data_IF_195670833391
#
_entry.id   IF_195670833391
#
_cell.length_a   1.000
_cell.length_b   1.000
_cell.length_c   1.000
_cell.angle_alpha   90.00
_cell.angle_beta   90.00
_cell.angle_gamma   90.00
#
_symmetry.space_group_name_H-M   'P 1'
#
loop_
_entity.id
_entity.type
_entity.pdbx_description
1 polymer ?
#
# COMPACT_ATOMS: atom_id res chain seq x y z
N UNK A 1 26.72 51.62 -15.29
CA UNK A 1 27.81 52.04 -15.88
C UNK A 1 28.72 51.00 -15.46
N UNK A 2 29.05 49.92 -16.60
CA UNK A 2 29.97 49.14 -16.44
C UNK A 2 31.47 50.23 -16.98
N UNK A 3 32.31 50.01 -15.66
CA UNK A 3 33.74 50.73 -15.57
C UNK A 3 34.31 49.64 -15.43
N UNK A 4 35.55 49.64 -16.54
CA UNK A 4 36.93 49.08 -16.10
C UNK A 4 37.61 49.95 -15.79
N UNK A 5 38.28 49.60 -14.17
CA UNK A 5 39.32 50.87 -13.60
C UNK A 5 40.44 50.48 -13.76
N UNK A 6 41.44 50.99 -14.12
CA UNK A 6 42.38 50.95 -13.81
C UNK A 6 43.65 50.08 -12.87
N UNK A 7 44.32 49.37 -12.75
CA UNK A 7 45.35 48.66 -11.83
C UNK A 7 46.08 49.59 -10.99
N UNK A 8 45.41 49.75 -9.63
CA UNK A 8 45.62 50.25 -8.18
C UNK A 8 46.69 49.33 -8.05
N UNK A 9 47.81 49.81 -7.53
CA UNK A 9 49.19 49.67 -6.91
C UNK A 9 48.51 48.71 -5.16
N UNK A 10 48.82 47.76 -5.46
CA UNK A 10 48.66 46.43 -3.94
C UNK A 10 48.82 47.44 -2.75
N UNK A 11 47.94 47.11 -2.26
CA UNK A 11 48.06 47.51 -0.25
C UNK A 11 47.48 46.17 -0.16
N UNK A 12 48.51 45.38 1.00
CA UNK A 12 47.94 44.53 1.50
C UNK A 12 46.79 44.45 2.89
N UNK A 13 45.92 44.19 2.77
CA UNK A 13 44.65 44.58 3.58
C UNK A 13 44.87 43.04 4.57
N UNK A 14 45.31 42.73 5.46
CA UNK A 14 45.12 41.24 6.12
C UNK A 14 43.25 41.71 6.78
N UNK A 15 42.98 41.03 6.66
CA UNK A 15 41.71 39.95 7.48
C UNK A 15 39.94 40.02 6.75
N UNK A 16 40.06 40.01 5.37
CA UNK A 16 39.03 39.65 5.04
C UNK A 16 38.67 39.36 3.52
N UNK A 17 38.96 38.05 3.78
CA UNK A 17 39.17 37.02 2.62
C UNK A 17 38.01 36.91 1.36
N UNK A 18 37.69 38.07 0.54
CA UNK A 18 37.14 37.89 -0.75
C UNK A 18 38.19 38.47 -2.20
N UNK A 19 38.86 36.81 -2.37
CA UNK A 19 39.71 37.23 -3.17
C UNK A 19 38.21 36.82 -4.59
N UNK A 20 37.80 37.79 -5.57
CA UNK A 20 36.99 37.32 -6.43
C UNK A 20 37.79 38.13 -7.80
N UNK A 21 37.82 36.80 -8.87
CA UNK A 21 39.21 36.80 -9.69
C UNK A 21 37.79 37.67 -11.04
N UNK A 22 36.73 38.38 -10.80
CA UNK A 22 35.94 38.66 -12.03
C UNK A 22 35.56 39.68 -11.31
N UNK A 23 35.08 40.90 -12.36
CA UNK A 23 34.37 41.99 -12.19
C UNK A 23 32.74 41.68 -11.23
N UNK A 24 32.82 42.77 -10.76
CA UNK A 24 31.56 43.06 -9.90
C UNK A 24 30.76 43.65 -10.16
N UNK A 25 29.33 43.80 -9.47
CA UNK A 25 28.36 44.38 -9.88
C UNK A 25 28.39 45.29 -8.39
N UNK A 26 28.15 46.05 -8.27
CA UNK A 26 27.49 47.07 -7.25
C UNK A 26 26.54 47.58 -7.41
N UNK A 27 25.35 46.77 -6.76
CA UNK A 27 24.03 46.98 -6.88
C UNK A 27 23.61 47.61 -5.32
N UNK A 28 22.33 48.28 -5.23
CA UNK A 28 21.98 48.33 -3.64
C UNK A 28 21.59 47.28 -2.68
N UNK A 29 22.27 47.34 -1.72
CA UNK A 29 21.58 46.08 -0.74
C UNK A 29 20.32 45.51 -1.10
N UNK A 30 19.17 46.70 -1.04
CA UNK A 30 17.62 46.65 -1.51
C UNK A 30 17.29 45.64 -2.51
N UNK A 31 18.50 45.98 -3.99
CA UNK A 31 18.42 45.15 -5.54
C UNK A 31 18.77 44.02 -5.16
N UNK A 32 20.23 43.69 -4.47
CA UNK A 32 20.66 42.05 -4.35
C UNK A 32 19.49 41.35 -3.69
N UNK A 33 18.73 41.72 -2.34
CA UNK A 33 17.94 40.99 -2.23
C UNK A 33 16.43 41.21 -2.61
N UNK A 34 16.19 41.79 -3.63
CA UNK A 34 14.83 41.92 -4.52
C UNK A 34 15.25 40.92 -5.87
N UNK A 35 16.42 40.96 -6.27
CA UNK A 35 17.20 39.45 -6.78
C UNK A 35 17.22 38.44 -6.05
N UNK A 36 17.34 37.85 -5.44
CA UNK A 36 17.19 36.85 -4.32
C UNK A 36 16.10 36.16 -3.97
N UNK A 37 14.95 36.80 -4.06
CA UNK A 37 13.66 36.31 -3.90
C UNK A 37 13.27 34.50 -3.94
N UNK A 38 13.92 33.80 -3.26
CA UNK A 38 13.67 32.30 -3.37
C UNK A 38 11.91 31.82 -3.14
N UNK A 39 11.06 32.33 -3.11
CA UNK A 39 9.61 31.89 -2.44
C UNK A 39 9.10 31.06 -3.48
N UNK A 40 9.69 30.70 -4.43
CA UNK A 40 9.32 29.35 -5.59
C UNK A 40 9.96 28.18 -4.49
N UNK A 41 11.18 28.59 -3.87
CA UNK A 41 11.86 27.17 -3.73
C UNK A 41 11.27 26.88 -2.47
N UNK A 42 10.68 27.82 -1.31
CA UNK A 42 10.11 26.94 -0.21
C UNK A 42 9.30 26.69 -0.19
N UNK A 43 8.21 27.37 -1.63
CA UNK A 43 7.14 26.34 -1.54
C UNK A 43 7.59 25.03 -1.81
N UNK A 44 8.48 24.40 -2.97
CA UNK A 44 8.67 23.30 -3.41
C UNK A 44 9.39 22.93 -1.78
N UNK A 45 10.09 22.69 -1.13
CA UNK A 45 10.45 22.37 0.31
C UNK A 45 9.03 21.92 1.02
N UNK A 46 8.31 22.76 1.02
CA UNK A 46 7.07 22.82 1.96
C UNK A 46 6.44 21.26 1.45
N UNK A 47 6.04 21.64 -0.05
CA UNK A 47 5.46 20.52 -0.83
C UNK A 47 6.28 18.84 -0.44
N UNK A 48 7.78 18.91 -0.52
CA UNK A 48 8.43 18.15 0.18
C UNK A 48 8.30 17.45 1.63
N UNK A 49 8.46 18.30 2.08
CA UNK A 49 7.99 18.05 4.04
C UNK A 49 6.57 17.41 4.04
N UNK A 50 5.90 17.92 2.94
CA UNK A 50 4.11 17.48 3.58
C UNK A 50 4.23 15.95 2.62
N UNK A 51 4.79 15.58 1.36
CA UNK A 51 4.72 14.25 1.41
C UNK A 51 5.93 13.58 2.27
N UNK A 52 6.86 13.91 2.66
CA UNK A 52 7.47 13.03 3.89
C UNK A 52 6.60 12.43 4.90
N UNK A 53 5.77 13.55 5.75
CA UNK A 53 5.37 13.60 6.65
C UNK A 53 3.88 12.95 6.51
N UNK A 54 3.21 12.77 5.04
CA UNK A 54 2.13 12.24 5.12
C UNK A 54 2.46 10.90 4.87
N UNK A 55 3.87 10.29 4.28
CA UNK A 55 4.18 8.95 3.68
C UNK A 55 4.50 8.45 5.39
N UNK A 56 5.35 8.99 6.11
CA UNK A 56 5.52 8.54 7.24
C UNK A 56 4.56 8.20 8.17
N UNK A 57 3.52 9.02 7.99
CA UNK A 57 1.76 9.09 9.24
C UNK A 57 1.27 7.85 8.28
N UNK A 58 1.41 7.30 7.27
CA UNK A 58 0.51 6.09 6.05
C UNK A 58 1.24 4.77 6.89
N UNK A 59 2.59 5.14 7.13
CA UNK A 59 3.43 3.92 7.53
C UNK A 59 2.50 3.49 8.86
N UNK A 60 2.77 4.79 9.42
CA UNK A 60 1.88 4.19 11.14
C UNK A 60 0.46 3.32 10.49
N UNK A 61 -0.38 3.93 9.99
CA UNK A 61 -1.41 3.01 9.42
C UNK A 61 -0.88 1.65 8.66
N UNK A 62 0.00 1.25 8.11
CA UNK A 62 0.39 0.06 7.33
C UNK A 62 1.66 -0.14 7.86
N UNK A 63 1.91 -0.93 9.16
CA UNK A 63 2.86 -0.76 9.48
C UNK A 63 3.44 -2.42 8.71
N UNK A 64 3.28 -2.81 7.57
CA UNK A 64 3.44 -4.07 7.15
C UNK A 64 4.56 -3.70 5.54
N UNK A 65 4.03 -2.35 5.10
CA UNK A 65 4.44 -1.41 4.38
C UNK A 65 5.69 -0.70 4.28
N UNK A 66 6.89 -1.38 4.62
CA UNK A 66 7.98 -0.42 5.30
C UNK A 66 8.69 0.70 3.80
N UNK A 67 8.32 0.34 2.71
CA UNK A 67 8.29 1.24 1.57
C UNK A 67 7.47 2.48 1.77
N UNK A 68 6.72 3.02 2.64
CA UNK A 68 5.90 4.22 3.04
C UNK A 68 6.88 5.07 3.45
N UNK A 69 7.58 4.37 5.16
CA UNK A 69 8.33 4.66 5.99
C UNK A 69 9.75 5.61 4.80
N UNK A 70 10.36 4.57 4.20
CA UNK A 70 11.58 5.10 3.54
C UNK A 70 11.13 5.73 2.42
N UNK A 71 10.40 5.84 1.59
CA UNK A 71 10.14 7.16 0.90
C UNK A 71 9.76 8.37 1.60
N UNK A 72 8.57 8.49 2.71
CA UNK A 72 8.71 9.50 3.59
C UNK A 72 9.92 10.07 4.23
N UNK A 73 10.79 9.13 4.52
CA UNK A 73 11.96 9.48 5.00
C UNK A 73 12.65 10.35 4.19
N UNK A 74 13.18 9.78 2.66
CA UNK A 74 14.07 9.79 1.64
C UNK A 74 12.93 11.27 1.15
N UNK A 75 11.73 11.68 0.89
CA UNK A 75 11.26 13.21 1.20
C UNK A 75 11.41 14.32 2.10
N UNK A 76 11.37 14.06 3.51
CA UNK A 76 11.49 14.68 4.33
C UNK A 76 13.02 15.18 4.37
N UNK A 77 14.34 13.98 4.05
CA UNK A 77 15.40 14.71 4.19
C UNK A 77 15.77 15.00 3.12
N UNK A 78 14.77 15.36 1.88
CA UNK A 78 15.73 16.06 0.96
C UNK A 78 15.17 17.50 1.37
N UNK A 79 13.74 17.51 1.56
CA UNK A 79 12.97 19.12 2.24
C UNK A 79 14.53 19.86 2.89
N UNK A 80 15.05 18.78 3.74
CA UNK A 80 15.99 19.06 5.38
C UNK A 80 16.99 20.02 4.83
N UNK A 81 17.31 19.42 3.79
CA UNK A 81 18.71 19.45 2.86
C UNK A 81 18.55 20.96 1.84
N UNK A 82 17.53 20.94 1.22
CA UNK A 82 17.03 22.28 0.35
C UNK A 82 16.70 23.47 1.06
N UNK A 83 15.76 23.68 2.08
CA UNK A 83 15.60 24.18 3.08
C UNK A 83 16.84 24.64 3.62
N UNK A 84 17.96 23.96 4.29
CA UNK A 84 19.39 24.14 4.86
C UNK A 84 20.03 24.82 3.82
N UNK A 85 20.22 25.12 2.58
CA UNK A 85 20.64 25.26 1.72
C UNK A 85 20.15 26.42 0.62
N UNK A 86 19.03 27.12 1.72
CA UNK A 86 18.37 28.18 0.83
C UNK A 86 19.09 29.52 1.51
N UNK A 87 19.15 30.14 0.45
CA UNK A 87 19.81 31.41 0.62
C UNK A 87 18.94 32.50 1.42
N UNK A 88 18.11 32.58 1.71
CA UNK A 88 16.81 33.40 2.49
C UNK A 88 16.48 33.25 3.83
N UNK A 89 16.96 31.85 4.60
CA UNK A 89 17.39 31.59 5.73
C UNK A 89 18.14 32.36 6.46
N UNK A 90 19.13 32.16 5.69
CA UNK A 90 20.68 32.90 6.00
C UNK A 90 20.34 34.75 6.22
N UNK A 91 19.82 34.94 5.40
CA UNK A 91 19.33 36.53 5.68
C UNK A 91 18.04 36.93 6.51
N UNK A 92 17.11 36.05 6.54
CA UNK A 92 16.05 36.60 7.16
C UNK A 92 16.52 36.33 8.97
N UNK A 93 17.33 34.99 8.90
CA UNK A 93 17.52 34.41 10.49
C UNK A 93 18.74 34.12 10.97
N UNK A 94 19.49 33.98 10.17
CA UNK A 94 21.33 33.91 10.38
C UNK A 94 21.63 35.33 10.48
N UNK A 95 22.12 36.38 9.78
CA UNK A 95 22.66 37.56 9.51
C UNK A 95 22.18 37.95 10.67
N UNK A 96 20.11 38.69 10.72
CA UNK A 96 19.96 39.09 11.20
C UNK A 96 20.66 39.64 12.96
N UNK A 97 20.62 37.84 13.15
CA UNK A 97 21.36 37.60 14.86
C UNK A 97 22.34 36.86 15.11
N UNK A 98 22.93 37.76 15.59
CA UNK A 98 24.57 37.40 15.58
C UNK A 98 24.80 35.97 17.13
N UNK A 99 23.91 35.70 17.64
CA UNK A 99 23.85 34.78 18.63
C UNK A 99 23.09 33.14 18.18
N UNK A 100 23.23 33.28 16.77
CA UNK A 100 22.49 32.23 15.94
C UNK A 100 23.90 31.40 15.13
N UNK A 101 24.32 30.53 15.26
CA UNK A 101 25.33 29.63 14.95
C UNK A 101 24.72 29.32 13.67
N UNK A 102 25.43 29.56 12.57
CA UNK A 102 25.29 29.15 11.10
C UNK A 102 25.83 27.45 11.07
N UNK A 103 26.88 27.40 12.09
CA UNK A 103 27.27 25.87 12.27
C UNK A 103 26.10 24.86 12.01
N UNK A 104 25.11 25.34 13.04
CA UNK A 104 23.71 24.27 13.16
C UNK A 104 23.06 23.82 11.86
N UNK A 105 22.51 24.56 10.56
CA UNK A 105 22.32 24.97 9.13
C UNK A 105 23.12 23.53 8.17
N UNK A 106 24.36 23.87 8.41
CA UNK A 106 25.66 23.20 7.88
C UNK A 106 25.45 21.88 8.11
N UNK A 107 25.35 20.97 9.67
CA UNK A 107 25.39 19.61 10.40
C UNK A 107 23.77 19.22 9.75
N UNK A 108 22.70 19.94 9.86
CA UNK A 108 21.34 19.76 9.48
C UNK A 108 21.71 19.47 8.11
N UNK A 109 22.27 19.99 7.00
CA UNK A 109 21.97 19.85 5.86
C UNK A 109 23.02 18.64 5.09
N UNK A 110 24.45 18.44 5.92
CA UNK A 110 25.50 17.46 5.63
C UNK A 110 25.01 16.55 6.19
N UNK A 111 24.24 16.06 7.66
CA UNK A 111 23.85 14.52 8.34
C UNK A 111 22.54 14.21 7.43
N UNK A 112 21.72 15.13 6.99
CA UNK A 112 20.82 15.09 6.04
C UNK A 112 20.81 14.30 5.04
N UNK A 113 22.13 14.81 4.09
CA UNK A 113 22.62 13.93 2.92
C UNK A 113 22.85 12.76 2.81
N UNK A 114 23.35 12.14 3.94
CA UNK A 114 23.81 10.94 4.47
C UNK A 114 22.62 9.78 4.33
N UNK A 115 21.58 10.55 4.42
CA UNK A 115 20.29 9.88 5.08
C UNK A 115 19.59 9.59 3.53
N UNK A 116 19.46 10.27 2.38
CA UNK A 116 18.75 10.63 1.10
C UNK A 116 18.64 8.89 0.48
N UNK A 117 20.09 8.58 0.36
CA UNK A 117 20.82 7.38 -0.44
C UNK A 117 20.11 6.06 -0.11
N UNK A 118 20.47 5.91 1.71
CA UNK A 118 20.16 4.97 2.48
C UNK A 118 18.88 4.87 2.71
N UNK A 119 17.72 5.41 2.51
CA UNK A 119 16.30 5.93 2.61
C UNK A 119 15.75 5.42 1.07
N UNK A 120 16.31 5.86 0.05
CA UNK A 120 15.96 5.98 -1.01
C UNK A 120 16.25 4.27 -1.60
N UNK A 121 17.09 3.52 -1.09
CA UNK A 121 17.70 2.48 -1.36
C UNK A 121 16.83 1.53 -0.85
N UNK A 122 16.10 1.59 0.39
CA UNK A 122 15.67 0.78 1.23
C UNK A 122 14.07 1.00 0.79
N UNK A 123 13.55 2.18 0.12
CA UNK A 123 12.41 1.83 -0.84
C UNK A 123 12.41 1.40 -1.35
N UNK A 124 13.34 1.27 -2.67
CA UNK A 124 13.38 0.77 -3.67
C UNK A 124 13.59 -0.81 -3.15
N UNK A 125 14.06 -1.16 -2.54
CA UNK A 125 14.38 -2.54 -1.95
C UNK A 125 13.04 -3.13 -1.65
N UNK A 126 12.37 -2.36 -0.18
CA UNK A 126 11.19 -2.87 0.26
C UNK A 126 9.85 -3.03 -0.82
N UNK A 127 9.92 -1.86 -1.72
CA UNK A 127 8.83 -1.72 -2.92
C UNK A 127 9.38 -3.29 -3.92
N UNK A 128 10.06 -3.46 -4.22
CA UNK A 128 10.50 -4.42 -5.59
C UNK A 128 10.65 -5.58 -5.02
N UNK A 129 11.10 -5.83 -3.90
CA UNK A 129 11.51 -7.22 -3.61
C UNK A 129 11.25 -7.33 -1.51
N UNK A 130 10.76 -7.34 -0.74
CA UNK A 130 10.21 -6.97 0.40
C UNK A 130 10.60 -8.41 1.25
N UNK A 131 10.69 -9.66 0.36
CA UNK A 131 11.18 -10.83 0.37
C UNK A 131 12.31 -11.22 0.85
N UNK A 132 13.34 -10.56 -0.07
CA UNK A 132 14.26 -10.73 -0.46
C UNK A 132 15.21 -10.33 0.55
N UNK A 133 16.68 -10.99 1.09
CA UNK A 133 17.54 -10.45 1.79
C UNK A 133 18.32 -9.11 1.00
N UNK A 134 18.90 -8.14 1.74
CA UNK A 134 19.70 -7.16 1.76
C UNK A 134 20.54 -7.48 1.00
N UNK A 135 21.41 -7.03 0.06
CA UNK A 135 22.81 -7.45 -0.36
C UNK A 135 23.93 -6.31 0.51
N UNK A 136 24.76 -7.49 0.56
CA UNK A 136 25.67 -6.78 1.60
C UNK A 136 26.63 -5.93 0.81
N UNK A 137 26.81 -5.76 -0.23
CA UNK A 137 27.39 -4.15 -1.08
C UNK A 137 26.60 -2.77 -0.69
N UNK A 138 25.19 -2.85 -0.39
CA UNK A 138 24.33 -2.16 0.40
C UNK A 138 24.38 -1.56 1.47
N UNK A 139 24.53 -2.97 2.11
CA UNK A 139 24.78 -2.84 3.71
C UNK A 139 26.09 -2.34 3.96
N UNK A 140 27.14 -2.17 3.39
CA UNK A 140 28.20 -1.50 3.21
C UNK A 140 28.26 0.07 3.29
N UNK A 141 27.68 0.08 2.03
CA UNK A 141 27.61 1.79 2.28
C UNK A 141 26.36 2.65 2.78
N UNK A 142 25.46 1.76 2.86
CA UNK A 142 24.49 1.80 4.67
C UNK A 142 25.28 2.56 5.63
N UNK A 143 25.55 1.23 6.39
CA UNK A 143 26.22 1.59 7.41
C UNK A 143 27.51 2.19 7.59
N UNK A 144 28.52 2.49 6.33
CA UNK A 144 29.06 3.83 6.37
C UNK A 144 28.68 5.29 6.24
N UNK A 145 27.18 4.98 5.80
CA UNK A 145 26.63 6.44 5.37
C UNK A 145 25.67 6.65 7.14
N UNK A 146 25.67 5.89 7.98
CA UNK A 146 25.05 6.54 9.04
C UNK A 146 25.97 6.43 10.03
N UNK A 147 27.61 5.66 9.69
CA UNK A 147 28.46 6.31 10.30
C UNK A 147 28.80 7.81 10.34
N UNK A 148 29.19 8.54 8.76
CA UNK A 148 28.89 9.62 9.01
C UNK A 148 27.86 10.68 9.53
N UNK A 149 26.58 10.20 9.15
CA UNK A 149 25.90 10.59 9.64
C UNK A 149 26.17 11.37 11.14
N UNK A 150 26.24 10.04 12.04
CA UNK A 150 26.94 11.09 14.00
C UNK A 150 28.46 11.41 13.85
N UNK A 151 28.66 11.35 12.67
CA UNK A 151 30.40 12.07 12.53
C UNK A 151 29.93 13.52 12.41
N UNK A 152 29.05 13.97 11.34
CA UNK A 152 28.41 15.09 11.18
C UNK A 152 28.17 15.96 12.51
N UNK A 153 27.26 15.12 13.31
CA UNK A 153 26.73 15.66 14.64
C UNK A 153 27.75 15.96 14.98
N UNK A 154 29.09 15.33 15.82
CA UNK A 154 29.71 15.41 16.80
C UNK A 154 31.03 16.38 16.43
N UNK A 155 31.53 16.17 14.41
CA UNK A 155 33.19 16.42 14.34
C UNK A 155 33.36 17.76 14.43
N UNK A 156 34.20 18.41 15.00
CA UNK A 156 34.66 19.64 14.87
C UNK A 156 34.81 20.24 13.70
N UNK A 157 34.18 21.68 13.27
CA UNK A 157 33.62 22.35 11.79
C UNK A 157 35.00 22.29 10.85
N UNK A 158 36.44 22.45 11.57
CA UNK A 158 37.37 22.57 10.88
C UNK A 158 37.98 20.91 9.66
N UNK A 159 36.78 19.92 10.60
CA UNK A 159 37.46 18.72 9.92
C UNK A 159 35.88 18.28 9.26
N UNK A 160 34.99 18.53 9.24
CA UNK A 160 33.53 18.52 8.21
C UNK A 160 33.84 18.97 6.25
N UNK A 161 34.92 19.62 6.19
CA UNK A 161 35.08 19.58 4.78
C UNK A 161 35.33 17.88 4.33
N UNK A 162 36.35 17.52 4.63
CA UNK A 162 37.29 16.51 4.60
C UNK A 162 35.92 14.97 4.54
N UNK A 163 35.22 15.11 5.52
CA UNK A 163 34.04 14.29 5.99
C UNK A 163 33.11 14.30 4.32
N UNK A 164 32.91 16.02 4.26
CA UNK A 164 31.93 15.59 3.28
C UNK A 164 32.12 15.98 1.70
N UNK A 165 33.72 15.68 1.54
CA UNK A 165 34.59 14.86 0.49
C UNK A 165 33.93 13.79 0.17
N UNK A 166 34.36 12.75 1.86
CA UNK A 166 34.34 11.63 1.28
C UNK A 166 32.73 10.85 1.37
N UNK A 167 31.97 11.57 1.97
CA UNK A 167 30.62 11.47 1.65
C UNK A 167 29.90 11.80 0.21
N UNK A 168 30.08 12.50 -0.55
CA UNK A 168 30.39 13.22 -1.71
C UNK A 168 31.26 11.73 -2.60
N UNK A 169 32.02 11.22 -2.60
CA UNK A 169 32.47 9.97 -3.41
C UNK A 169 31.80 8.19 -3.04
N UNK A 170 31.31 8.48 -1.77
CA UNK A 170 30.79 7.13 -1.37
C UNK A 170 28.81 7.62 -1.81
N UNK A 171 28.47 8.61 -1.65
CA UNK A 171 27.31 9.06 -2.85
C UNK A 171 27.11 8.81 -4.07
N UNK A 172 28.12 8.77 -4.63
CA UNK A 172 28.54 8.73 -6.32
C UNK A 172 28.55 6.83 -6.39
N UNK A 173 29.23 6.35 -5.51
CA UNK A 173 29.25 4.88 -5.81
C UNK A 173 27.79 4.21 -5.38
N UNK A 174 27.13 4.74 -4.38
CA UNK A 174 26.10 4.27 -4.04
C UNK A 174 24.75 5.03 -5.26
N UNK A 175 24.91 5.49 -5.88
CA UNK A 175 23.69 6.37 -6.79
C UNK A 175 24.27 5.14 -7.98
N UNK A 176 25.61 4.73 -8.48
CA UNK A 176 25.84 3.96 -9.32
C UNK A 176 25.22 2.39 -9.00
N UNK A 177 25.26 2.02 -7.88
CA UNK A 177 24.58 0.66 -7.64
C UNK A 177 23.30 0.79 -7.63
N UNK A 178 22.59 1.59 -6.82
CA UNK A 178 21.17 2.15 -6.81
C UNK A 178 20.95 2.36 -8.10
N UNK A 179 21.27 2.72 -9.38
CA UNK A 179 20.93 2.41 -10.66
C UNK A 179 21.09 1.08 -10.76
N UNK A 180 22.21 0.15 -10.54
CA UNK A 180 22.45 -1.13 -10.83
C UNK A 180 21.56 -1.87 -10.67
N UNK A 181 20.79 -1.42 -9.23
CA UNK A 181 19.40 -2.49 -8.47
C UNK A 181 18.42 -2.27 -9.51
N UNK A 182 18.42 -0.77 -9.55
CA UNK A 182 17.26 -0.49 -11.06
C UNK A 182 16.94 -1.47 -12.22
N UNK A 183 17.94 -1.07 -12.66
CA UNK A 183 18.27 -1.68 -14.23
C UNK A 183 17.82 -3.11 -13.56
N UNK A 184 18.27 -3.77 -12.57
CA UNK A 184 18.03 -5.65 -12.30
C UNK A 184 16.32 -5.61 -11.94
N UNK A 185 15.91 -4.65 -11.53
CA UNK A 185 14.72 -4.85 -11.05
C UNK A 185 13.47 -4.83 -12.49
N UNK A 186 14.04 -3.75 -13.75
CA UNK A 186 13.60 -4.35 -14.95
C UNK A 186 13.96 -5.17 -15.52
N UNK A 187 14.82 -5.37 -15.72
CA UNK A 187 15.25 -6.88 -15.87
C UNK A 187 14.67 -8.16 -15.35
N UNK A 188 14.02 -8.05 -14.25
CA UNK A 188 13.02 -9.37 -13.67
C UNK A 188 11.84 -8.83 -13.78
N UNK A 189 11.40 -7.74 -14.63
CA UNK A 189 10.26 -7.58 -15.41
C UNK A 189 9.02 -7.40 -13.83
N UNK A 190 9.84 -6.83 -12.92
CA UNK A 190 9.06 -6.11 -11.88
C UNK A 190 8.10 -5.34 -12.08
N UNK A 191 6.45 -5.10 -11.60
CA UNK A 191 5.25 -3.86 -12.06
C UNK A 191 6.07 -2.50 -11.90
N UNK A 192 6.09 -1.32 -11.80
CA UNK A 192 6.50 0.35 -11.91
C UNK A 192 8.32 0.08 -12.13
N UNK A 193 8.62 -0.99 -11.99
CA UNK A 193 10.10 -0.53 -12.24
C UNK A 193 10.60 -0.24 -13.14
N UNK A 194 9.92 0.04 -14.56
CA UNK A 194 10.07 0.73 -15.79
C UNK A 194 10.25 2.25 -15.05
N UNK A 195 9.25 2.91 -14.72
CA UNK A 195 8.24 4.11 -14.39
C UNK A 195 9.27 4.45 -13.66
N UNK A 196 10.06 4.04 -12.57
CA UNK A 196 10.79 4.46 -11.28
C UNK A 196 11.83 4.83 -11.86
N UNK A 197 12.51 3.84 -13.00
CA UNK A 197 14.10 3.72 -13.58
C UNK A 197 14.22 5.24 -14.56
N UNK A 198 13.47 5.52 -15.25
CA UNK A 198 13.01 6.65 -15.83
C UNK A 198 13.53 7.40 -15.00
N UNK A 199 12.57 7.70 -14.09
CA UNK A 199 12.59 8.88 -13.42
C UNK A 199 13.54 9.05 -12.44
N UNK A 200 14.47 7.84 -12.01
CA UNK A 200 15.89 7.98 -11.80
C UNK A 200 17.01 8.75 -12.94
N UNK A 201 16.74 8.02 -13.86
CA UNK A 201 17.39 8.71 -15.26
C UNK A 201 17.69 9.83 -15.77
N UNK A 202 16.37 10.42 -15.50
CA UNK A 202 15.90 11.98 -15.93
C UNK A 202 16.71 12.95 -14.50
N UNK A 203 16.73 12.26 -13.27
CA UNK A 203 16.82 13.25 -12.20
C UNK A 203 19.10 13.16 -12.47
N UNK A 204 18.99 12.30 -12.48
CA UNK A 204 20.64 11.95 -12.87
C UNK A 204 21.15 12.92 -14.03
N UNK A 205 20.71 12.92 -15.11
CA UNK A 205 20.82 13.69 -16.37
C UNK A 205 20.65 15.27 -15.68
N UNK A 206 20.00 15.47 -15.11
CA UNK A 206 19.44 17.08 -15.21
C UNK A 206 20.57 17.21 -13.60
N UNK A 207 20.92 16.45 -12.76
CA UNK A 207 21.53 16.72 -11.78
C UNK A 207 23.11 17.03 -12.29
N UNK A 208 23.75 15.83 -13.53
CA UNK A 208 24.64 16.28 -14.13
C UNK A 208 25.11 17.76 -14.92
N UNK A 209 23.68 18.32 -15.77
CA UNK A 209 23.46 19.13 -16.44
C UNK A 209 23.87 20.39 -15.40
N UNK A 210 23.32 20.58 -14.36
CA UNK A 210 23.74 21.75 -13.27
C UNK A 210 24.91 21.73 -12.94
N UNK A 211 25.27 20.78 -12.44
CA UNK A 211 26.68 20.37 -12.15
C UNK A 211 28.14 20.98 -13.51
N UNK A 212 27.63 19.93 -14.52
CA UNK A 212 28.35 21.12 -15.53
C UNK A 212 28.25 22.82 -15.35
N UNK A 213 27.11 23.48 -15.38
CA UNK A 213 27.16 24.56 -15.77
C UNK A 213 27.54 25.36 -14.84
N UNK A 214 27.41 24.79 -13.01
CA UNK A 214 28.00 25.69 -11.94
C UNK A 214 29.22 25.36 -12.12
N UNK A 215 29.80 24.43 -13.02
CA UNK A 215 31.28 24.36 -13.04
C UNK A 215 31.72 25.15 -14.22
N UNK A 216 31.22 25.75 -15.29
CA UNK A 216 31.56 26.10 -16.73
C UNK A 216 31.10 27.66 -16.96
N UNK A 217 29.85 27.72 -16.25
CA UNK A 217 28.67 29.10 -16.80
C UNK A 217 28.93 30.01 -15.88
N UNK A 218 29.22 31.56 -16.10
CA UNK A 218 28.85 32.66 -15.28
C UNK A 218 27.40 32.72 -14.91
N UNK A 219 26.87 32.03 -14.32
CA UNK A 219 25.90 32.30 -13.30
C UNK A 219 24.96 33.27 -13.38
N UNK A 220 24.09 33.52 -14.70
CA UNK A 220 22.84 33.64 -14.54
C UNK A 220 21.48 33.20 -14.58
N UNK A 221 21.66 31.62 -14.63
CA UNK A 221 20.24 30.83 -15.19
C UNK A 221 20.62 29.76 -14.23
N UNK A 222 21.10 29.70 -13.20
CA UNK A 222 21.49 28.32 -12.45
C UNK A 222 20.83 28.20 -10.96
N UNK A 223 19.56 27.58 -10.72
CA UNK A 223 19.02 26.78 -9.90
C UNK A 223 17.90 26.41 -9.77
N UNK A 224 16.79 26.66 -10.81
CA UNK A 224 15.53 26.17 -10.85
C UNK A 224 14.97 24.65 -11.52
N UNK A 225 15.84 24.54 -12.65
CA UNK A 225 15.58 23.14 -13.44
C UNK A 225 15.42 22.19 -12.53
N UNK A 226 16.69 21.64 -11.64
CA UNK A 226 16.40 20.40 -10.86
C UNK A 226 15.72 20.12 -9.71
N UNK A 227 15.40 21.20 -9.38
CA UNK A 227 14.01 21.71 -8.36
C UNK A 227 12.99 21.00 -8.95
N UNK A 228 12.62 21.40 -10.06
CA UNK A 228 11.44 21.34 -10.61
C UNK A 228 11.07 19.52 -11.17
N UNK A 229 12.66 19.09 -11.76
CA UNK A 229 12.67 17.54 -12.36
C UNK A 229 12.30 16.38 -11.18
N UNK A 230 13.12 17.27 -9.94
CA UNK A 230 13.17 16.68 -8.61
C UNK A 230 11.29 16.55 -8.18
N UNK A 231 10.80 17.90 -8.11
CA UNK A 231 9.18 17.73 -7.91
C UNK A 231 8.71 16.51 -8.69
N UNK A 232 8.75 16.48 -10.24
CA UNK A 232 7.64 15.43 -10.98
C UNK A 232 8.65 14.00 -10.62
N UNK A 233 9.95 13.92 -10.19
CA UNK A 233 10.18 12.87 -9.83
C UNK A 233 9.46 12.12 -8.39
N UNK A 234 9.66 13.28 -7.05
CA UNK A 234 8.34 12.84 -6.30
C UNK A 234 6.79 12.31 -6.14
N UNK A 235 6.85 13.58 -7.22
CA UNK A 235 5.68 13.25 -7.11
C UNK A 235 4.93 11.92 -8.06
N UNK A 236 5.82 11.64 -9.10
CA UNK A 236 5.50 10.15 -9.90
C UNK A 236 5.79 8.67 -9.05
N UNK A 237 6.80 8.96 -7.77
CA UNK A 237 6.99 7.97 -6.96
C UNK A 237 5.88 8.13 -6.21
N UNK A 238 4.98 9.12 -5.53
CA UNK A 238 3.88 9.28 -4.79
C UNK A 238 2.47 8.97 -5.67
N UNK A 239 2.51 9.21 -6.97
CA UNK A 239 1.35 8.63 -7.63
C UNK A 239 1.62 7.02 -7.78
N UNK A 240 3.01 6.46 -7.99
CA UNK A 240 3.11 4.90 -8.34
C UNK A 240 2.42 3.98 -6.88
N UNK A 241 2.74 4.87 -5.78
CA UNK A 241 2.64 4.31 -4.43
C UNK A 241 0.96 4.22 -4.38
N UNK A 242 0.34 5.29 -4.78
CA UNK A 242 -1.52 5.73 -4.68
C UNK A 242 -1.51 4.43 -5.46
N UNK A 243 -1.47 4.34 -6.59
CA UNK A 243 -2.32 3.73 -7.80
C UNK A 243 -1.90 1.77 -7.27
N UNK A 244 -0.59 1.52 -6.69
CA UNK A 244 -0.06 -0.06 -5.91
C UNK A 244 -1.49 -0.02 -5.34
N UNK A 245 -1.72 1.29 -4.15
CA UNK A 245 -2.92 0.52 -3.66
C UNK A 245 -3.98 0.41 -3.50
N UNK A 246 -4.29 1.62 -4.81
CA UNK A 246 -5.94 1.22 -5.12
C UNK A 246 -6.05 -0.13 -5.57
N UNK A 247 -4.87 -0.58 -6.53
CA UNK A 247 -4.69 -2.24 -7.04
C UNK A 247 -4.49 -2.98 -6.30
N UNK A 248 -3.98 -2.96 -5.04
CA UNK A 248 -3.93 -4.23 -4.04
C UNK A 248 -5.48 -3.89 -3.51
N UNK A 249 -5.81 -2.61 -3.03
CA UNK A 249 -7.32 -2.65 -2.57
C UNK A 249 -8.75 -3.73 -3.35
N UNK A 250 -8.56 -3.23 -5.08
CA UNK A 250 -9.42 -4.04 -5.75
C UNK A 250 -9.12 -5.63 -5.64
N UNK A 251 -8.16 -6.06 -5.70
CA UNK A 251 -7.67 -7.53 -5.86
C UNK A 251 -8.52 -7.86 -4.28
N UNK A 252 -8.02 -7.14 -2.92
CA UNK A 252 -8.73 -7.58 -2.00
C UNK A 252 -10.02 -7.94 -2.13
N UNK A 253 -10.82 -7.11 -2.55
CA UNK A 253 -12.28 -6.97 -2.71
C UNK A 253 -12.45 -8.18 -3.75
N UNK A 254 -11.81 -8.24 -4.59
CA UNK A 254 -12.35 -9.27 -5.71
C UNK A 254 -12.31 -10.62 -5.01
N UNK A 255 -11.34 -10.65 -4.40
CA UNK A 255 -10.47 -11.84 -3.71
C UNK A 255 -11.90 -12.37 -2.63
N UNK A 256 -12.39 -11.32 -1.81
CA UNK A 256 -13.51 -11.48 -0.63
C UNK A 256 -14.50 -11.90 -1.79
N UNK A 257 -15.12 -11.11 -2.54
CA UNK A 257 -16.29 -11.80 -3.06
C UNK A 257 -16.39 -12.98 -3.95
N UNK A 258 -14.73 -13.43 -4.53
CA UNK A 258 -14.73 -14.48 -5.15
C UNK A 258 -15.12 -15.68 -3.24
N UNK A 259 -14.34 -16.02 -2.56
CA UNK A 259 -14.78 -16.55 -1.24
C UNK A 259 -16.21 -16.41 -0.75
N UNK A 260 -16.70 -15.11 -1.05
CA UNK A 260 -18.18 -15.38 -0.80
C UNK A 260 -19.19 -16.48 -1.82
N UNK A 261 -18.48 -15.90 -2.91
CA UNK A 261 -19.50 -17.48 -4.12
C UNK A 261 -19.20 -18.27 -3.86
N UNK A 262 -17.84 -18.82 -3.57
CA UNK A 262 -17.49 -20.20 -3.46
C UNK A 262 -17.81 -20.23 -2.07
N UNK A 263 -18.27 -20.13 -0.85
CA UNK A 263 -19.10 -20.44 0.17
C UNK A 263 -20.42 -20.16 -0.11
N UNK A 264 -20.79 -19.80 -0.70
CA UNK A 264 -22.59 -19.99 -1.06
C UNK A 264 -22.94 -21.18 -2.22
N UNK A 265 -21.98 -21.14 -2.70
CA UNK A 265 -21.93 -22.49 -3.41
C UNK A 265 -21.61 -23.65 -3.28
N UNK A 266 -20.60 -23.77 -2.14
CA UNK A 266 -20.77 -25.07 -0.63
C UNK A 266 -21.67 -24.78 0.19
N UNK A 267 -22.52 -23.84 0.56
CA UNK A 267 -24.18 -24.33 0.97
C UNK A 267 -25.00 -24.97 0.17
N UNK A 268 -25.27 -24.75 -1.11
CA UNK A 268 -25.79 -25.90 -1.66
C UNK A 268 -26.28 -27.42 -1.87
N UNK A 269 -24.69 -27.64 -1.52
CA UNK A 269 -24.63 -29.06 -1.28
C UNK A 269 -24.23 -29.55 -0.24
N UNK A 270 -24.14 -28.57 1.12
CA UNK A 270 -24.27 -29.07 2.44
C UNK A 270 -24.84 -28.21 2.94
N UNK A 271 -26.36 -29.30 3.67
CA UNK A 271 -27.38 -28.46 4.12
C UNK A 271 -26.45 -27.64 6.13
N UNK A 272 -27.40 -26.51 6.43
CA UNK A 272 -26.23 -25.83 7.33
C UNK A 272 -26.64 -26.33 8.75
N UNK A 273 -28.15 -26.82 8.71
CA UNK A 273 -28.44 -27.88 9.93
C UNK A 273 -27.68 -28.80 10.31
N UNK A 274 -27.13 -29.50 8.87
CA UNK A 274 -26.48 -30.61 9.09
C UNK A 274 -24.92 -30.38 10.21
N UNK A 275 -24.40 -29.14 10.02
CA UNK A 275 -23.35 -28.72 10.47
C UNK A 275 -23.84 -28.86 11.89
N UNK A 276 -25.24 -28.33 12.27
CA UNK A 276 -25.31 -27.40 13.78
C UNK A 276 -25.13 -29.33 14.59
N UNK A 277 -26.10 -30.28 13.92
CA UNK A 277 -26.33 -31.60 14.03
C UNK A 277 -25.23 -32.31 14.88
N UNK A 278 -23.89 -31.44 14.39
CA UNK A 278 -22.73 -32.61 14.48
C UNK A 278 -21.85 -31.34 15.15
N UNK A 279 -22.67 -30.26 15.85
CA UNK A 279 -22.13 -29.36 17.15
C UNK A 279 -21.02 -29.46 16.33
N UNK A 280 -20.79 -28.56 15.46
CA UNK A 280 -19.28 -27.63 14.88
C UNK A 280 -20.07 -26.05 14.87
N UNK A 281 -19.17 -24.96 14.46
CA UNK A 281 -19.13 -24.35 14.21
C UNK A 281 -19.48 -23.56 12.49
N UNK A 282 -18.19 -24.45 11.70
CA UNK A 282 -18.05 -24.67 10.52
C UNK A 282 -17.52 -25.56 10.03
N UNK A 283 -18.07 -25.82 8.86
CA UNK A 283 -17.89 -26.87 7.78
C UNK A 283 -15.98 -26.93 7.73
N UNK A 284 -15.25 -25.55 8.13
CA UNK A 284 -14.18 -26.44 8.03
C UNK A 284 -13.15 -26.73 8.95
N UNK A 285 -14.73 -26.51 10.39
CA UNK A 285 -14.06 -27.53 11.41
C UNK A 285 -14.29 -28.96 11.70
N UNK A 286 -15.04 -29.24 10.47
CA UNK A 286 -15.33 -31.30 10.17
C UNK A 286 -13.52 -31.52 10.20
N UNK A 287 -13.09 -32.71 10.84
CA UNK A 287 -12.26 -33.17 10.48
C UNK A 287 -12.78 -35.11 10.15
N UNK A 288 -12.26 -35.24 8.90
CA UNK A 288 -12.59 -37.06 8.54
C UNK A 288 -12.51 -37.91 9.81
N UNK A 289 -13.49 -38.53 10.39
CA UNK A 289 -13.95 -39.45 11.56
C UNK A 289 -14.28 -38.85 12.42
N UNK A 290 -14.52 -37.31 12.37
CA UNK A 290 -15.70 -36.77 13.46
C UNK A 290 -17.34 -37.57 12.79
N UNK A 291 -18.10 -37.90 14.19
CA UNK A 291 -19.15 -38.54 14.28
C UNK A 291 -20.29 -38.30 15.86
N UNK A 292 -21.08 -38.03 15.40
CA UNK A 292 -21.97 -38.06 16.26
C UNK A 292 -23.11 -38.95 16.65
N UNK A 293 -23.83 -39.12 17.82
CA UNK A 293 -24.71 -40.29 18.37
C UNK A 293 -25.89 -39.01 18.61
N UNK A 294 -26.86 -39.08 17.68
CA UNK A 294 -28.42 -38.76 18.38
C UNK A 294 -28.97 -39.18 17.79
N UNK A 295 -30.56 -38.85 18.98
CA UNK A 295 -31.83 -39.24 19.10
C UNK A 295 -32.52 -38.56 17.94
N UNK A 296 -33.51 -38.86 16.85
CA UNK A 296 -33.64 -38.27 15.85
C UNK A 296 -34.75 -39.12 15.21
N UNK A 297 -36.02 -38.33 14.49
CA UNK A 297 -36.86 -38.72 14.05
C UNK A 297 -36.56 -39.12 12.08
N UNK A 298 -36.76 -39.97 11.32
CA UNK A 298 -37.00 -39.73 10.39
C UNK A 298 -37.88 -39.87 9.19
N UNK A 299 -38.09 -38.19 8.49
CA UNK A 299 -39.33 -38.40 7.71
C UNK A 299 -38.72 -38.51 6.46
N UNK A 300 -39.85 -39.73 5.61
CA UNK A 300 -39.81 -39.88 4.10
C UNK A 300 -41.21 -40.05 3.39
N UNK A 301 -41.02 -39.23 2.19
CA UNK A 301 -41.90 -38.74 1.32
C UNK A 301 -41.73 -38.86 -0.14
N UNK A 302 -42.58 -39.61 -1.10
CA UNK A 302 -42.15 -39.70 -2.22
C UNK A 302 -43.54 -39.40 -2.62
N UNK A 303 -43.60 -39.31 -3.90
CA UNK A 303 -44.60 -38.63 -4.90
C UNK A 303 -44.81 -40.21 -6.04
N UNK A 304 -45.95 -40.81 -5.74
CA UNK A 304 -46.57 -41.98 -5.90
C UNK A 304 -46.68 -41.97 -7.69
N UNK A 305 -46.26 -43.42 -8.46
CA UNK A 305 -46.18 -43.37 -9.87
C UNK A 305 -45.53 -42.24 -10.49
N UNK A 306 -44.55 -41.40 -9.86
CA UNK A 306 -43.78 -40.89 -10.70
C UNK A 306 -42.71 -41.14 -11.83
N UNK A 307 -42.52 -42.46 -11.68
CA UNK A 307 -41.54 -43.15 -13.29
C UNK A 307 -42.40 -43.40 -14.30
N UNK A 308 -43.88 -43.10 -14.33
CA UNK A 308 -45.18 -43.16 -15.68
C UNK A 308 -45.08 -41.60 -16.21
N UNK A 309 -44.98 -41.02 -14.65
CA UNK A 309 -45.41 -39.67 -15.04
C UNK A 309 -44.06 -38.86 -16.18
N UNK A 310 -42.70 -39.33 -15.63
CA UNK A 310 -41.51 -38.89 -15.82
C UNK A 310 -41.21 -39.66 -17.36
N UNK A 311 -41.87 -40.21 -17.85
CA UNK A 311 -41.99 -40.50 -19.38
C UNK A 311 -42.98 -39.91 -20.32
N UNK A 312 -43.82 -39.25 -19.48
CA UNK A 312 -45.10 -38.89 -20.50
C UNK A 312 -44.97 -37.39 -20.61
N UNK A 313 -44.25 -36.69 -20.06
CA UNK A 313 -43.92 -35.22 -19.63
C UNK A 313 -42.52 -34.85 -20.14
N UNK A 314 -42.15 -33.75 -20.72
CA UNK A 314 -40.81 -33.54 -21.36
C UNK A 314 -39.61 -33.34 -19.99
N UNK A 315 -38.69 -33.62 -20.17
CA UNK A 315 -37.48 -33.78 -19.42
C UNK A 315 -37.11 -32.17 -18.39
N UNK A 316 -37.16 -31.23 -19.22
CA UNK A 316 -37.62 -29.67 -18.15
C UNK A 316 -38.97 -29.54 -17.71
N UNK A 317 -39.48 -30.05 -18.20
CA UNK A 317 -40.93 -29.76 -17.48
C UNK A 317 -41.22 -30.54 -16.17
N UNK A 318 -40.50 -31.94 -16.17
CA UNK A 318 -40.17 -32.95 -15.25
C UNK A 318 -39.24 -32.22 -14.08
N UNK A 319 -38.39 -32.21 -14.74
CA UNK A 319 -37.45 -31.58 -13.37
C UNK A 319 -37.94 -30.02 -12.77
N UNK A 320 -38.97 -29.01 -13.52
CA UNK A 320 -39.54 -27.96 -12.75
C UNK A 320 -40.38 -28.42 -12.15
N UNK A 321 -41.12 -29.53 -12.26
CA UNK A 321 -42.39 -29.52 -11.83
C UNK A 321 -41.69 -30.37 -10.18
N UNK A 322 -40.34 -31.45 -10.38
CA UNK A 322 -39.87 -32.09 -9.59
C UNK A 322 -39.20 -30.75 -8.30
N UNK A 323 -38.73 -30.18 -8.72
CA UNK A 323 -38.14 -28.49 -8.07
C UNK A 323 -39.30 -28.02 -6.95
N UNK A 324 -39.76 -27.71 -7.83
CA UNK A 324 -41.18 -27.09 -7.41
C UNK A 324 -41.73 -27.82 -6.15
N UNK A 325 -42.13 -28.63 -6.15
CA UNK A 325 -42.72 -30.04 -5.36
C UNK A 325 -41.89 -29.98 -4.41
N UNK A 326 -40.61 -30.36 -4.75
CA UNK A 326 -39.64 -30.76 -3.42
C UNK A 326 -39.34 -29.02 -2.60
N UNK A 327 -39.22 -27.79 -3.56
CA UNK A 327 -38.91 -26.75 -2.61
C UNK A 327 -40.21 -26.62 -1.85
N UNK A 328 -41.46 -26.95 -2.05
CA UNK A 328 -42.73 -26.60 -1.18
C UNK A 328 -42.54 -27.47 0.21
N UNK A 329 -42.09 -28.57 -0.25
CA UNK A 329 -41.99 -29.94 0.68
C UNK A 329 -40.70 -29.71 1.59
N UNK A 330 -39.78 -28.85 0.95
CA UNK A 330 -38.79 -28.44 1.89
C UNK A 330 -39.05 -27.43 3.14
N UNK A 331 -40.21 -26.51 2.44
CA UNK A 331 -40.10 -24.99 3.33
C UNK A 331 -41.77 -25.93 4.87
N UNK A 332 -41.80 -26.52 4.27
CA UNK A 332 -42.91 -27.29 5.36
C UNK A 332 -42.19 -28.19 6.28
N UNK A 333 -41.04 -28.87 5.84
CA UNK A 333 -40.12 -29.59 6.73
C UNK A 333 -39.35 -28.80 7.45
N UNK A 334 -38.99 -27.48 7.13
CA UNK A 334 -38.47 -26.52 8.05
C UNK A 334 -39.21 -25.58 8.97
N UNK A 335 -40.75 -25.20 8.61
CA UNK A 335 -41.70 -24.46 9.20
C UNK A 335 -42.00 -25.37 10.46
N UNK A 336 -41.71 -26.43 10.11
CA UNK A 336 -41.80 -28.22 11.67
C UNK A 336 -40.43 -28.22 12.74
N UNK A 337 -39.19 -27.32 12.08
CA UNK A 337 -38.08 -27.44 12.44
C UNK A 337 -37.37 -28.83 11.96
N UNK A 338 -37.72 -29.33 11.23
CA UNK A 338 -36.79 -30.54 10.76
C UNK A 338 -35.84 -29.70 9.72
N UNK A 339 -34.93 -30.68 8.85
CA UNK A 339 -34.38 -30.13 7.67
C UNK A 339 -34.05 -31.20 6.86
N UNK A 340 -34.03 -30.69 5.31
CA UNK A 340 -33.65 -32.13 4.88
C UNK A 340 -32.00 -32.31 4.62
N UNK A 341 -32.65 -33.29 4.54
CA UNK A 341 -30.62 -34.35 4.65
C UNK A 341 -30.08 -34.34 3.35
N UNK A 342 -31.09 -35.20 2.27
CA UNK A 342 -30.71 -34.93 0.80
C UNK A 342 -32.22 -35.54 0.24
N UNK A 343 -32.06 -35.41 -0.96
CA UNK A 343 -33.22 -35.77 -2.37
C UNK A 343 -32.77 -37.04 -2.84
N UNK A 344 -33.28 -38.48 -2.72
CA UNK A 344 -33.44 -39.40 -3.06
C UNK A 344 -34.42 -39.28 -4.71
N UNK A 345 -33.91 -38.63 -5.47
CA UNK A 345 -34.70 -38.87 -7.10
C UNK A 345 -36.07 -37.76 -6.72
N UNK A 346 -37.21 -38.82 -6.75
CA UNK A 346 -38.49 -37.79 -6.53
C UNK A 346 -38.94 -38.53 -4.74
N UNK A 347 -38.27 -38.56 -4.30
CA UNK A 347 -37.73 -38.64 -2.86
C UNK A 347 -37.13 -37.45 -1.73
N UNK A 348 -38.21 -37.00 -0.50
CA UNK A 348 -37.54 -36.86 0.30
C UNK A 348 -37.03 -37.27 1.77
N UNK A 349 -36.09 -37.20 1.98
CA UNK A 349 -35.39 -37.49 3.21
C UNK A 349 -35.14 -36.09 4.74
N UNK A 350 -36.01 -36.19 5.43
CA UNK A 350 -35.70 -35.55 6.11
C UNK A 350 -35.48 -35.78 7.85
N UNK A 351 -34.93 -34.53 8.37
CA UNK A 351 -34.28 -35.19 9.87
C UNK A 351 -34.40 -34.41 10.87
N UNK A 352 -35.82 -34.70 11.90
CA UNK A 352 -35.99 -33.97 13.22
C UNK A 352 -35.14 -34.30 14.31
N UNK A 353 -34.68 -33.44 15.02
CA UNK A 353 -33.94 -33.64 16.89
C UNK A 353 -34.61 -32.43 17.66
N UNK A 354 -34.27 -33.33 18.40
CA UNK A 354 -35.18 -32.12 19.69
C UNK A 354 -33.91 -31.29 20.62
N UNK A 355 -33.54 -31.01 19.65
CA UNK A 355 -32.21 -29.38 19.79
C UNK A 355 -33.20 -28.03 19.18
N UNK A 356 -34.65 -28.10 18.95
CA UNK A 356 -34.90 -26.63 18.74
C UNK A 356 -35.34 -25.93 19.71
N UNK A 357 -36.09 -24.84 19.78
CA UNK A 357 -36.69 -24.03 20.76
C UNK A 357 -38.20 -24.09 21.15
N UNK A 358 -38.90 -24.83 19.98
CA UNK A 358 -39.83 -25.26 19.47
C UNK A 358 -40.30 -26.59 20.81
N UNK A 359 -39.46 -27.34 20.91
CA UNK A 359 -39.71 -28.72 21.93
C UNK A 359 -39.80 -27.88 23.34
N UNK A 360 -39.20 -27.41 23.61
CA UNK A 360 -39.54 -26.52 24.87
C UNK A 360 -40.38 -25.17 25.46
N UNK A 361 -40.78 -25.06 24.03
CA UNK A 361 -42.44 -24.36 24.27
C UNK A 361 -43.35 -24.53 23.81
N UNK A 362 -43.32 -25.68 23.14
CA UNK A 362 -44.78 -26.25 22.78
C UNK A 362 -44.85 -27.60 23.23
N UNK A 363 -43.89 -28.14 23.78
CA UNK A 363 -44.08 -29.52 24.16
C UNK A 363 -43.79 -30.81 23.35
N UNK A 364 -43.46 -30.34 22.01
CA UNK A 364 -42.99 -31.16 20.53
C UNK A 364 -42.27 -32.20 21.10
N UNK A 365 -41.90 -33.14 20.73
CA UNK A 365 -40.67 -33.91 20.73
C UNK A 365 -40.36 -33.81 19.06
N UNK A 366 -39.15 -34.62 18.33
CA UNK A 366 -38.99 -34.82 17.25
C UNK A 366 -39.76 -35.69 15.97
N UNK A 367 -40.57 -36.91 17.28
CA UNK A 367 -41.56 -37.46 16.02
C UNK A 367 -42.96 -36.42 16.21
N UNK A 368 -43.08 -35.76 17.09
CA UNK A 368 -44.88 -34.82 16.92
C UNK A 368 -44.47 -33.97 15.76
N UNK A 369 -42.89 -33.19 16.05
CA UNK A 369 -42.43 -32.19 14.51
C UNK A 369 -42.95 -33.05 13.06
N UNK A 370 -42.39 -33.95 13.07
CA UNK A 370 -42.07 -34.90 11.91
C UNK A 370 -43.64 -35.38 11.32
N UNK A 371 -44.41 -35.67 12.33
CA UNK A 371 -45.76 -36.39 12.05
C UNK A 371 -46.39 -34.86 11.93
N UNK A 372 -46.42 -33.69 12.63
CA UNK A 372 -46.87 -32.75 12.20
C UNK A 372 -47.01 -32.06 10.84
N UNK A 373 -45.32 -32.10 10.33
CA UNK A 373 -44.86 -31.87 9.19
C UNK A 373 -45.58 -32.93 7.59
N UNK A 374 -45.63 -34.08 8.13
CA UNK A 374 -46.46 -35.29 7.14
C UNK A 374 -47.83 -34.41 6.66
N UNK A 375 -48.53 -33.87 8.19
CA UNK A 375 -49.72 -33.94 7.88
C UNK A 375 -50.29 -32.17 7.04
N UNK A 376 -48.83 -31.33 7.25
CA UNK A 376 -48.97 -30.31 6.31
C UNK A 376 -48.59 -30.76 4.99
N UNK A 377 -47.57 -31.11 5.32
CA UNK A 377 -47.35 -32.17 3.25
C UNK A 377 -48.21 -32.68 2.51
N UNK A 378 -49.28 -33.15 3.07
CA UNK A 378 -50.29 -33.73 2.52
C UNK A 378 -51.69 -32.67 2.66
N UNK A 379 -51.86 -32.03 3.88
CA UNK A 379 -52.92 -30.84 3.41
C UNK A 379 -52.37 -30.30 2.10
N UNK A 380 -51.26 -29.79 1.99
CA UNK A 380 -50.69 -28.53 0.67
C UNK A 380 -51.04 -29.03 -0.22
N UNK A 381 -50.83 -30.71 -0.98
CA UNK A 381 -51.27 -31.10 -2.08
C UNK A 381 -52.64 -31.16 -1.97
N UNK A 382 -53.29 -31.54 -1.20
CA UNK A 382 -54.81 -31.36 -1.37
C UNK A 382 -55.51 -30.15 -1.52
N UNK A 383 -54.47 -29.65 -1.14
CA UNK A 383 -55.41 -27.65 -1.34
C UNK A 383 -54.77 -27.27 -2.44
N UNK A 384 -54.56 -28.05 -3.16
CA UNK A 384 -54.53 -27.49 -5.12
C UNK A 384 -53.04 -26.89 -5.58
N UNK A 385 -52.40 -26.38 -4.41
CA UNK A 385 -51.76 -25.54 -4.52
C UNK A 385 -50.48 -25.24 -5.27
N UNK A 386 -50.29 -26.60 -5.44
CA UNK A 386 -49.04 -27.05 -6.35
C UNK A 386 -49.76 -27.57 -7.78
N UNK A 387 -51.00 -27.67 -7.77
CA UNK A 387 -51.47 -28.37 -9.16
C UNK A 387 -51.60 -26.52 -10.45
N UNK A 388 -51.69 -25.38 -9.48
CA UNK A 388 -51.78 -24.45 -10.15
C UNK A 388 -50.50 -23.84 -10.93
N UNK A 389 -49.43 -24.76 -11.11
CA UNK A 389 -48.06 -24.35 -11.78
C UNK A 389 -47.89 -25.28 -12.79
N UNK A 390 -48.71 -26.67 -13.23
CA UNK A 390 -49.13 -26.85 -14.60
C UNK A 390 -49.92 -26.95 -15.45
#
# INVERSE_FOLDING_TARGET
MIGESDFTHYIPNEHFGFYHSKGYKILSLEQIYESTFEYWDLLLYGIYTIFGIYHIYFYFIRVKDLYYLYFGLFSFFSSVIFFSSSNLIFQKFVNPNPELDSSLFFRMQYSSLTLIFPSFYYFLKDYFSPKEKGSVIASFFVIFLIGLFFAFLTVPFSWVHIAFKICQILAICFSVYILFFSIQTVRKKKQDARKILVGICVCIVFSTWELYGSVFENAKYHSTFFKLVYLFFIISIASTLVLRYVQLYKDAQLLNKYLIDQKEAFYRFVPVDFIRIIDRESPISISVGDSKEKSMTVLTSCIRNFASLSKTVPLNQTITFLNSYLSEMEELVYKTTGFVDKYIGNEILALFGDYDERAAKENFNSADNAVESAIKMVNAIRSGKLVKIF
#
